data_IF_440740577979
#
_entry.id   IF_440740577979
#
_cell.length_a   1.000
_cell.length_b   1.000
_cell.length_c   1.000
_cell.angle_alpha   90.00
_cell.angle_beta   90.00
_cell.angle_gamma   90.00
#
_symmetry.space_group_name_H-M   'P 1'
#
loop_
_entity.id
_entity.type
_entity.pdbx_description
1 polymer ?
#
# COMPACT_ATOMS: atom_id res chain seq x y z
N UNK A 1 23.48 19.28 -11.68
CA UNK A 1 23.43 20.66 -12.36
C UNK A 1 25.16 20.13 -13.22
N UNK A 2 24.79 19.09 -14.36
CA UNK A 2 25.91 19.12 -15.47
C UNK A 2 24.95 18.49 -16.60
N UNK A 3 25.16 18.46 -17.77
CA UNK A 3 24.62 18.34 -19.23
C UNK A 3 25.44 19.41 -20.37
N UNK A 4 25.07 18.98 -21.66
CA UNK A 4 25.30 17.81 -22.43
C UNK A 4 26.16 17.07 -23.00
N UNK A 5 27.01 16.76 -23.78
CA UNK A 5 26.59 16.95 -24.88
C UNK A 5 27.35 15.91 -26.30
N UNK A 6 26.46 15.69 -27.09
CA UNK A 6 26.96 15.44 -28.59
C UNK A 6 27.52 13.93 -28.82
N UNK A 7 27.08 13.61 -30.02
CA UNK A 7 27.65 12.10 -30.69
C UNK A 7 26.51 11.17 -30.95
N UNK A 8 24.98 11.10 -31.91
CA UNK A 8 25.34 11.76 -33.56
C UNK A 8 25.55 9.96 -34.22
N UNK A 9 23.98 9.99 -35.02
CA UNK A 9 23.31 8.99 -35.86
C UNK A 9 23.16 7.56 -35.78
N UNK A 10 22.02 7.41 -35.97
CA UNK A 10 21.33 6.59 -36.89
C UNK A 10 20.81 4.84 -35.66
N UNK A 11 19.70 4.53 -35.77
CA UNK A 11 19.03 3.47 -35.37
C UNK A 11 17.35 4.23 -35.08
N UNK A 12 16.55 3.05 -35.17
CA UNK A 12 15.09 3.27 -35.19
C UNK A 12 15.06 1.62 -34.09
N UNK A 13 15.28 2.29 -32.77
CA UNK A 13 14.41 1.91 -32.22
C UNK A 13 14.59 2.79 -30.55
N UNK A 14 13.68 2.30 -29.72
CA UNK A 14 13.47 3.25 -28.65
C UNK A 14 13.60 2.80 -26.97
N UNK A 15 14.97 1.82 -27.31
CA UNK A 15 15.89 2.02 -26.50
C UNK A 15 16.61 2.80 -25.92
N UNK A 16 16.99 3.41 -24.69
CA UNK A 16 18.34 4.40 -24.74
C UNK A 16 19.89 3.27 -24.09
N UNK A 17 20.38 3.28 -24.24
CA UNK A 17 21.46 2.68 -24.20
C UNK A 17 22.48 3.72 -23.20
N UNK A 18 21.96 3.12 -21.95
CA UNK A 18 22.86 3.32 -20.62
C UNK A 18 24.13 2.59 -20.92
N UNK A 19 25.20 3.51 -20.90
CA UNK A 19 26.89 2.80 -20.88
C UNK A 19 27.16 1.74 -19.60
N UNK A 20 26.03 2.27 -18.78
CA UNK A 20 26.37 0.75 -17.18
C UNK A 20 24.99 -0.09 -17.26
N UNK A 21 24.13 -0.85 -19.07
CA UNK A 21 22.51 -0.54 -18.17
C UNK A 21 22.12 -1.70 -17.69
N UNK A 22 23.15 -3.20 -17.45
CA UNK A 22 23.04 -3.87 -16.75
C UNK A 22 23.37 -3.67 -14.50
N UNK A 23 24.21 -2.54 -14.67
CA UNK A 23 24.01 -1.92 -13.61
C UNK A 23 22.84 -1.10 -13.12
N UNK A 24 22.31 -0.18 -13.85
CA UNK A 24 20.96 0.41 -13.66
C UNK A 24 19.85 -0.42 -13.70
N UNK A 25 19.75 -1.73 -14.29
CA UNK A 25 18.54 -2.69 -14.40
C UNK A 25 18.62 -2.89 -12.76
N UNK A 26 19.97 -3.68 -11.99
CA UNK A 26 19.36 -3.98 -10.46
C UNK A 26 19.62 -2.91 -9.85
N UNK A 27 20.04 -1.78 -9.93
CA UNK A 27 19.55 -0.49 -9.22
C UNK A 27 18.14 -0.11 -9.27
N UNK A 28 17.62 -0.36 -10.22
CA UNK A 28 16.07 -0.16 -10.00
C UNK A 28 15.08 -1.52 -9.49
N UNK A 29 15.87 -2.93 -9.26
CA UNK A 29 15.47 -3.49 -8.25
C UNK A 29 15.41 -3.28 -6.77
N UNK A 30 14.18 -2.59 -6.74
CA UNK A 30 13.52 -2.09 -5.08
C UNK A 30 14.39 -3.13 -3.96
N UNK A 31 15.10 -2.93 -3.05
CA UNK A 31 15.07 -3.92 -2.14
C UNK A 31 13.83 -4.39 -1.43
N UNK A 32 14.09 -5.79 -1.22
CA UNK A 32 12.55 -6.27 -0.52
C UNK A 32 12.12 -4.90 0.15
N UNK A 33 12.63 -5.01 1.36
CA UNK A 33 12.09 -4.23 2.51
C UNK A 33 11.70 -2.45 1.87
N UNK A 34 12.38 -1.99 0.82
CA UNK A 34 12.00 -1.18 -0.08
C UNK A 34 9.92 -0.42 -0.84
N UNK A 35 10.15 -2.35 -1.20
CA UNK A 35 8.86 -3.05 -2.14
C UNK A 35 7.89 -3.10 -0.75
N UNK A 36 8.27 -3.43 0.25
CA UNK A 36 7.33 -3.81 1.43
C UNK A 36 6.95 -2.23 1.81
N UNK A 37 7.58 -1.53 2.75
CA UNK A 37 7.91 -0.83 2.72
C UNK A 37 6.76 0.90 1.69
N UNK A 38 7.18 0.67 0.58
CA UNK A 38 5.93 1.02 -0.35
C UNK A 38 4.95 1.33 -0.56
N UNK A 39 4.53 -0.38 -0.55
CA UNK A 39 3.03 -0.81 -0.93
C UNK A 39 2.37 -0.80 0.83
N UNK A 40 3.09 -1.04 1.89
CA UNK A 40 2.61 -0.77 3.13
C UNK A 40 2.21 0.55 3.21
N UNK A 41 2.80 1.82 3.00
CA UNK A 41 2.47 3.26 2.85
C UNK A 41 1.76 3.61 2.23
N UNK A 42 1.97 3.61 0.94
CA UNK A 42 0.58 3.65 -0.55
C UNK A 42 -0.64 3.34 0.41
N UNK A 43 -1.00 2.01 0.88
CA UNK A 43 -1.90 1.23 0.88
C UNK A 43 -2.55 2.46 2.29
N UNK A 44 -1.71 2.23 3.09
CA UNK A 44 -2.22 3.16 4.77
C UNK A 44 -2.44 4.27 4.25
N UNK A 45 -2.03 5.16 3.64
CA UNK A 45 -2.43 6.06 2.91
C UNK A 45 -3.55 6.53 2.61
N UNK A 46 -3.83 5.35 1.25
CA UNK A 46 -5.03 5.38 0.81
C UNK A 46 -6.00 5.26 1.40
N UNK A 47 -5.82 3.80 2.24
CA UNK A 47 -7.02 3.46 3.27
C UNK A 47 -7.00 4.66 4.84
N UNK A 48 -6.38 5.69 4.72
CA UNK A 48 -6.54 6.80 5.70
C UNK A 48 -7.16 7.53 4.86
N UNK A 49 -7.02 7.81 3.83
CA UNK A 49 -7.49 8.63 2.87
C UNK A 49 -9.31 8.80 2.80
N UNK A 50 -9.57 7.64 2.62
CA UNK A 50 -10.73 6.59 2.25
C UNK A 50 -11.71 6.63 3.51
N UNK A 51 -11.48 6.07 4.47
CA UNK A 51 -11.65 5.93 5.96
C UNK A 51 -12.04 7.71 6.35
N UNK A 52 -11.41 8.35 5.93
CA UNK A 52 -11.30 9.46 6.66
C UNK A 52 -12.48 10.41 5.83
N UNK A 53 -12.70 10.38 4.92
CA UNK A 53 -13.96 10.85 4.28
C UNK A 53 -15.11 9.78 4.54
N UNK A 54 -14.76 8.41 4.72
CA UNK A 54 -16.42 8.04 5.20
C UNK A 54 -16.52 8.54 7.05
N UNK A 55 -15.68 8.79 7.56
CA UNK A 55 -15.64 9.47 9.14
C UNK A 55 -16.35 10.68 8.61
N UNK A 56 -16.08 11.82 7.75
CA UNK A 56 -16.38 12.99 7.67
C UNK A 56 -17.92 13.10 7.23
N UNK A 57 -18.51 12.14 6.87
CA UNK A 57 -19.73 11.63 6.30
C UNK A 57 -20.52 11.58 7.23
N UNK A 58 -20.45 10.41 8.43
CA UNK A 58 -20.64 9.70 9.36
C UNK A 58 -20.92 10.79 10.88
N UNK A 59 -19.89 11.22 10.60
CA UNK A 59 -19.77 12.76 11.59
C UNK A 59 -20.74 13.74 11.63
N UNK A 60 -20.58 14.05 10.05
CA UNK A 60 -21.84 15.27 9.52
C UNK A 60 -22.97 15.05 10.05
N UNK A 61 -23.48 13.29 9.52
CA UNK A 61 -24.96 13.01 9.74
C UNK A 61 -25.09 12.89 11.14
N UNK A 62 -23.99 12.10 12.39
CA UNK A 62 -23.84 12.24 13.80
C UNK A 62 -24.05 13.54 14.33
N UNK A 63 -23.91 14.41 14.12
CA UNK A 63 -24.27 16.12 14.20
C UNK A 63 -25.17 16.90 13.76
N UNK A 64 -26.31 16.01 13.43
CA UNK A 64 -27.60 16.72 12.91
C UNK A 64 -27.89 17.88 14.11
N UNK A 65 -28.61 18.96 14.11
CA UNK A 65 -29.12 19.65 15.23
C UNK A 65 -28.38 19.92 16.36
N UNK A 66 -27.03 19.75 16.40
CA UNK A 66 -25.82 20.10 17.35
C UNK A 66 -25.53 21.09 17.29
N UNK A 67 -24.72 21.89 17.73
CA UNK A 67 -24.01 23.27 18.04
C UNK A 67 -22.64 23.23 17.51
N UNK A 68 -21.94 23.93 16.86
CA UNK A 68 -21.02 24.01 15.95
C UNK A 68 -19.41 23.51 17.10
N UNK A 69 -19.91 23.74 17.94
CA UNK A 69 -18.60 22.87 19.08
C UNK A 69 -18.57 21.78 19.26
N UNK A 70 -19.65 20.99 19.27
CA UNK A 70 -20.20 19.15 18.90
C UNK A 70 -19.97 19.08 18.13
N UNK A 71 -20.28 19.95 16.88
CA UNK A 71 -20.16 18.97 15.33
C UNK A 71 -19.01 18.79 15.38
N UNK A 72 -17.53 19.90 15.65
CA UNK A 72 -16.49 19.35 15.31
C UNK A 72 -16.17 18.45 16.12
N UNK A 73 -16.22 18.26 17.20
CA UNK A 73 -15.75 17.12 18.28
C UNK A 73 -15.99 15.83 17.50
N UNK A 74 -17.45 16.05 17.21
CA UNK A 74 -18.18 14.80 16.63
C UNK A 74 -17.53 14.07 14.97
N UNK A 75 -16.91 15.21 14.77
CA UNK A 75 -16.64 15.07 13.35
C UNK A 75 -15.08 15.08 13.19
N UNK A 76 -14.14 14.87 13.99
CA UNK A 76 -12.99 15.06 14.17
C UNK A 76 -12.99 13.46 15.01
N UNK A 77 -13.79 13.36 15.75
CA UNK A 77 -13.60 11.90 16.64
C UNK A 77 -13.97 10.98 15.59
N UNK A 78 -14.90 10.97 15.12
CA UNK A 78 -15.10 9.67 13.68
C UNK A 78 -14.41 10.13 12.62
N UNK A 79 -13.54 11.02 11.93
CA UNK A 79 -12.88 10.85 10.78
C UNK A 79 -11.57 10.13 11.56
N UNK A 80 -11.05 10.59 12.80
CA UNK A 80 -9.52 10.24 13.49
C UNK A 80 -10.18 8.39 13.34
N UNK A 81 -11.26 8.08 14.44
CA UNK A 81 -11.46 6.48 14.86
C UNK A 81 -11.34 5.64 13.33
N UNK A 82 -12.03 6.44 12.40
CA UNK A 82 -12.56 5.34 11.53
C UNK A 82 -11.37 5.20 10.25
N UNK A 83 -10.78 6.79 9.98
CA UNK A 83 -9.60 7.23 9.64
C UNK A 83 -8.20 6.27 9.96
N UNK A 84 -7.74 6.21 11.00
CA UNK A 84 -6.84 5.44 11.47
C UNK A 84 -7.26 3.93 11.49
N UNK A 85 -8.61 3.39 12.08
CA UNK A 85 -8.38 2.22 11.46
C UNK A 85 -8.75 1.37 10.23
N UNK A 86 -9.23 2.20 9.29
CA UNK A 86 -9.01 1.89 8.18
C UNK A 86 -7.49 1.82 8.00
N UNK A 87 -6.97 3.05 7.70
CA UNK A 87 -5.73 2.81 7.24
C UNK A 87 -4.62 1.86 7.95
N UNK A 88 -4.81 1.53 9.35
CA UNK A 88 -3.94 0.21 9.95
C UNK A 88 -4.40 -1.21 9.50
N UNK A 89 -5.25 -1.47 9.32
CA UNK A 89 -6.19 -2.77 8.42
C UNK A 89 -5.47 -3.16 7.08
N UNK A 90 -5.76 -1.71 6.39
CA UNK A 90 -5.03 -1.83 4.91
C UNK A 90 -3.79 -1.67 4.42
N UNK A 91 -2.59 -1.19 5.76
CA UNK A 91 -1.37 -1.26 6.09
C UNK A 91 -0.60 -2.62 6.12
N UNK A 92 -1.52 -3.52 7.05
CA UNK A 92 -1.33 -4.25 7.62
C UNK A 92 -1.05 -6.09 6.85
N UNK A 93 -2.56 -5.49 5.99
CA UNK A 93 -2.96 -6.33 4.65
C UNK A 93 -2.02 -6.10 3.33
N UNK A 94 -1.30 -5.48 3.05
CA UNK A 94 0.05 -4.95 2.39
C UNK A 94 1.00 -5.58 2.69
N UNK A 95 1.28 -5.15 3.97
CA UNK A 95 1.94 -5.88 4.53
C UNK A 95 2.43 -7.33 4.96
N UNK A 96 1.70 -7.76 5.14
CA UNK A 96 0.68 -9.40 4.82
C UNK A 96 1.14 -10.29 3.49
N UNK A 97 0.41 -9.26 2.82
CA UNK A 97 0.86 -9.62 1.20
C UNK A 97 2.13 -9.60 0.50
N UNK A 98 2.49 -8.24 1.04
CA UNK A 98 4.24 -8.52 0.07
C UNK A 98 5.26 -9.31 0.61
N UNK A 99 5.50 -9.72 2.06
CA UNK A 99 5.64 -10.74 2.76
C UNK A 99 5.52 -12.21 2.56
N UNK A 100 3.99 -12.37 1.96
CA UNK A 100 3.22 -14.15 1.37
C UNK A 100 4.34 -14.16 -0.20
N UNK A 101 3.87 -13.34 -0.85
CA UNK A 101 4.63 -12.71 -2.26
C UNK A 101 5.89 -13.02 -2.17
N UNK A 102 6.78 -12.20 -1.12
CA UNK A 102 8.06 -12.59 -1.64
C UNK A 102 8.88 -13.91 -0.54
N UNK A 103 8.28 -14.47 0.17
CA UNK A 103 8.18 -15.48 0.68
C UNK A 103 7.73 -16.97 -0.19
N UNK A 104 6.98 -16.49 -1.05
CA UNK A 104 6.52 -17.38 -1.77
C UNK A 104 7.95 -17.85 -3.48
N UNK A 105 8.61 -17.00 -3.37
CA UNK A 105 9.64 -16.25 -4.49
C UNK A 105 10.51 -16.83 -3.94
N UNK A 106 11.14 -16.67 -2.65
CA UNK A 106 12.00 -17.54 -1.93
C UNK A 106 12.37 -19.00 -2.02
N UNK A 107 11.26 -19.00 -1.20
CA UNK A 107 10.86 -21.26 -0.86
C UNK A 107 10.24 -21.46 -2.03
N UNK A 108 9.43 -21.75 -2.76
CA UNK A 108 8.57 -22.14 -3.71
C UNK A 108 9.30 -22.18 -5.34
N UNK A 109 9.14 -21.16 -6.02
CA UNK A 109 9.70 -21.22 -7.56
C UNK A 109 9.74 -19.97 -7.73
N UNK A 110 11.05 -19.57 -8.66
CA UNK A 110 10.74 -18.25 -9.48
C UNK A 110 9.77 -17.75 -10.59
N UNK A 111 8.63 -18.59 -11.02
CA UNK A 111 7.68 -18.26 -11.38
C UNK A 111 6.45 -17.15 -10.57
N UNK A 112 6.48 -16.49 -11.35
CA UNK A 112 5.80 -14.75 -10.78
C UNK A 112 3.79 -15.19 -10.99
N UNK A 113 3.31 -16.94 -10.95
CA UNK A 113 2.20 -17.24 -11.51
C UNK A 113 1.15 -16.92 -10.36
N UNK A 114 -0.10 -16.24 -11.01
CA UNK A 114 -1.14 -16.14 -9.94
C UNK A 114 -1.72 -16.42 -9.02
N UNK A 115 -0.77 -18.26 -9.04
CA UNK A 115 -1.66 -19.15 -8.19
C UNK A 115 -1.33 -18.82 -6.95
N UNK A 116 -0.17 -18.23 -7.19
CA UNK A 116 1.13 -17.78 -6.05
C UNK A 116 0.48 -16.56 -5.34
N UNK A 117 0.40 -15.50 -5.56
CA UNK A 117 -0.53 -14.41 -5.01
C UNK A 117 -1.76 -15.18 -4.55
N UNK A 118 -2.36 -15.76 -5.30
CA UNK A 118 -4.10 -15.97 -4.82
C UNK A 118 -3.75 -16.88 -3.16
N UNK A 119 -2.81 -18.06 -3.72
CA UNK A 119 -2.45 -18.69 -2.27
C UNK A 119 -1.90 -18.18 -1.01
N UNK A 120 -1.11 -16.87 -1.37
CA UNK A 120 -0.74 -15.40 -0.60
C UNK A 120 -1.63 -14.67 0.63
N UNK A 121 -3.10 -14.70 -0.56
CA UNK A 121 -3.85 -13.97 -0.14
C UNK A 121 -5.22 -14.41 0.72
N UNK A 122 -4.63 -16.13 0.11
CA UNK A 122 -5.90 -17.15 0.95
C UNK A 122 -5.22 -17.07 2.65
N UNK A 123 -3.59 -16.99 2.73
CA UNK A 123 -3.06 -17.59 3.89
C UNK A 123 -3.41 -16.27 4.65
N UNK A 124 -3.11 -15.11 4.26
CA UNK A 124 -3.10 -13.66 4.78
C UNK A 124 -4.46 -13.55 5.47
N UNK A 125 -5.65 -13.75 4.31
CA UNK A 125 -7.16 -13.53 5.13
C UNK A 125 -7.65 -14.79 6.22
N UNK A 126 -7.00 -15.83 5.96
CA UNK A 126 -6.65 -16.74 7.45
C UNK A 126 -6.72 -16.51 8.98
N UNK A 127 -4.86 -15.82 8.38
CA UNK A 127 -4.38 -15.60 9.67
C UNK A 127 -5.00 -13.95 10.61
N UNK A 128 -5.43 -13.66 8.94
CA UNK A 128 -6.09 -11.78 10.34
C UNK A 128 -7.87 -11.88 10.08
N UNK A 129 -8.52 -13.18 9.75
CA UNK A 129 -9.54 -13.69 10.49
C UNK A 129 -9.39 -14.73 11.92
N UNK A 130 -8.32 -15.24 11.88
CA UNK A 130 -7.81 -16.25 13.34
C UNK A 130 -7.42 -15.26 14.56
N UNK A 131 -6.97 -13.98 14.58
CA UNK A 131 -6.12 -13.36 15.01
C UNK A 131 -7.99 -12.35 15.70
N UNK A 132 -8.85 -12.09 14.81
CA UNK A 132 -10.13 -11.62 15.15
C UNK A 132 -10.68 -11.63 16.30
N UNK A 133 -9.95 -11.36 17.82
CA UNK A 133 -10.37 -11.29 19.21
C UNK A 133 -12.03 -11.20 19.20
N UNK A 134 -12.75 -12.28 19.43
CA UNK A 134 -14.35 -12.28 19.81
C UNK A 134 -14.66 -11.28 20.91
N UNK A 135 -15.28 -10.17 21.01
CA UNK A 135 -15.69 -9.28 21.75
C UNK A 135 -16.59 -9.92 22.27
N UNK A 136 -17.27 -10.05 23.81
CA UNK A 136 -18.68 -10.81 23.65
C UNK A 136 -20.14 -9.47 24.21
N UNK A 137 -20.94 -10.04 23.83
CA UNK A 137 -22.10 -9.34 23.90
C UNK A 137 -22.43 -8.18 25.00
#
# INVERSE_FOLDING_TARGET
TVAPALGVHGGREKNVDYLFADEFLDYRKKTWGQQMMYWAGTSWILGGAFGGLQGVVEGLKQSSGKSMRLRINSLLNSVGKRGLLIANTAGVIALMLSSFESFSYHFITQDESPANYAIAGAATGLLFKSTKIRTPP
#
